data_IF_862874020674
#
_entry.id   IF_862874020674
#
_cell.length_a   1.000
_cell.length_b   1.000
_cell.length_c   1.000
_cell.angle_alpha   90.00
_cell.angle_beta   90.00
_cell.angle_gamma   90.00
#
_symmetry.space_group_name_H-M   'P 1'
#
loop_
_entity.id
_entity.type
_entity.pdbx_description
1 polymer ?
#
# COMPACT_ATOMS: atom_id res chain seq x y z
N UNK A 1 -4.59 14.18 9.77
CA UNK A 1 -3.71 13.70 10.27
C UNK A 1 -2.34 13.15 9.49
N UNK A 2 -1.40 13.93 8.83
CA UNK A 2 -0.30 13.36 8.03
C UNK A 2 -0.46 11.85 8.18
N UNK A 3 -0.11 10.92 7.30
CA UNK A 3 0.55 9.68 6.91
C UNK A 3 1.84 9.66 6.16
N UNK A 4 2.43 8.17 5.94
CA UNK A 4 3.47 7.85 5.35
C UNK A 4 3.43 7.21 5.15
N UNK A 5 4.20 6.33 3.87
CA UNK A 5 3.89 4.37 3.44
C UNK A 5 4.56 3.87 4.91
N UNK A 6 5.75 4.48 5.72
CA UNK A 6 6.22 4.04 6.38
C UNK A 6 5.55 3.85 7.69
N UNK A 7 4.98 4.42 7.76
CA UNK A 7 3.70 4.60 9.09
C UNK A 7 2.64 3.57 9.00
N UNK A 8 2.06 3.53 7.65
CA UNK A 8 1.60 2.76 7.35
C UNK A 8 2.05 1.33 7.76
N UNK A 9 3.03 0.68 6.83
CA UNK A 9 3.58 -0.60 6.75
C UNK A 9 3.72 -0.75 8.55
N UNK A 10 4.26 0.24 9.03
CA UNK A 10 4.70 -0.27 10.60
C UNK A 10 3.14 -0.56 11.11
N UNK A 11 2.31 0.20 11.31
CA UNK A 11 0.95 -0.18 11.64
C UNK A 11 0.52 -1.45 11.21
N UNK A 12 1.01 -2.48 10.26
CA UNK A 12 0.30 -3.64 10.06
C UNK A 12 1.52 -4.85 10.49
N UNK A 13 2.49 -4.14 10.86
CA UNK A 13 3.53 -5.33 11.21
C UNK A 13 4.53 -5.74 9.86
N UNK A 14 4.50 -4.78 9.46
CA UNK A 14 6.32 -5.36 8.17
C UNK A 14 6.79 -5.65 8.50
N UNK A 15 7.94 -6.76 7.94
CA UNK A 15 8.86 -6.96 8.19
C UNK A 15 9.67 -6.56 7.72
N UNK A 16 10.18 -5.22 7.67
CA UNK A 16 11.56 -4.02 6.83
C UNK A 16 12.59 -5.18 6.39
N UNK A 17 13.40 -6.58 7.27
CA UNK A 17 14.58 -6.73 6.94
C UNK A 17 14.76 -7.72 5.79
N UNK A 18 12.88 -8.70 5.66
CA UNK A 18 13.05 -9.25 4.98
C UNK A 18 11.97 -8.94 3.48
N UNK A 19 11.43 -7.14 3.77
CA UNK A 19 10.00 -6.52 3.09
C UNK A 19 11.12 -6.14 1.90
N UNK A 20 9.96 -6.12 0.74
CA UNK A 20 10.39 -5.33 -0.49
C UNK A 20 9.19 -4.31 -0.65
N UNK A 21 9.55 -3.44 -1.85
CA UNK A 21 8.83 -2.11 -1.75
C UNK A 21 8.47 -1.98 -3.32
N UNK A 22 7.57 -1.92 -4.24
CA UNK A 22 8.04 -1.08 -5.24
C UNK A 22 6.87 -0.10 -5.00
N UNK A 23 7.34 0.80 -6.09
CA UNK A 23 6.94 2.53 -6.42
C UNK A 23 6.40 2.73 -7.63
N UNK A 24 4.79 3.14 -7.88
CA UNK A 24 4.46 3.40 -9.28
C UNK A 24 4.61 4.71 -9.42
N UNK A 25 5.36 5.44 -10.31
CA UNK A 25 5.17 7.01 -10.55
C UNK A 25 4.14 7.06 -11.61
N UNK A 26 3.39 8.10 -11.45
CA UNK A 26 2.12 7.97 -12.50
C UNK A 26 2.05 9.21 -13.46
N UNK A 27 1.37 10.09 -14.17
CA UNK A 27 1.19 11.47 -14.64
C UNK A 27 0.32 11.95 -14.28
N UNK A 28 0.82 13.06 -13.56
CA UNK A 28 -0.03 13.87 -12.34
C UNK A 28 -1.73 14.12 -13.39
N UNK A 29 -1.84 13.58 -13.93
CA UNK A 29 -3.42 13.88 -14.46
C UNK A 29 -4.47 13.12 -14.17
N UNK A 30 -3.25 11.85 -13.44
CA UNK A 30 -4.04 10.54 -13.52
C UNK A 30 -4.12 10.22 -12.27
N UNK A 31 -4.51 10.81 -10.86
CA UNK A 31 -4.48 10.93 -9.71
C UNK A 31 -6.14 10.24 -9.37
N UNK A 32 -6.14 9.30 -9.82
CA UNK A 32 -7.26 8.47 -9.07
C UNK A 32 -6.81 7.14 -8.40
N UNK A 33 -7.13 7.09 -7.01
CA UNK A 33 -7.11 6.21 -6.02
C UNK A 33 -6.41 4.79 -6.76
N UNK A 34 -5.81 4.18 -6.27
CA UNK A 34 -5.75 2.63 -6.23
C UNK A 34 -4.93 2.18 -7.53
N UNK A 35 -5.81 2.39 -8.70
CA UNK A 35 -4.89 1.21 -10.03
C UNK A 35 -5.05 2.64 -11.53
N UNK A 36 -3.74 2.70 -11.71
CA UNK A 36 -3.41 3.70 -12.75
C UNK A 36 -3.56 2.91 -13.86
N UNK A 37 -4.12 2.91 -15.37
CA UNK A 37 -3.98 2.59 -16.95
C UNK A 37 -2.79 2.22 -16.98
N UNK A 38 -2.24 1.37 -17.40
CA UNK A 38 -0.96 0.86 -17.93
C UNK A 38 -0.23 2.44 -18.49
N UNK A 39 -1.20 2.70 -19.54
CA UNK A 39 -0.88 3.82 -20.45
C UNK A 39 -0.16 5.26 -19.09
N UNK A 40 -0.93 5.22 -18.41
CA UNK A 40 -0.73 6.73 -16.92
C UNK A 40 0.65 6.19 -16.50
N UNK A 41 1.16 5.19 -16.52
CA UNK A 41 2.61 4.55 -15.72
C UNK A 41 3.51 4.88 -15.97
N UNK A 42 4.92 5.93 -15.40
CA UNK A 42 5.82 6.49 -16.05
C UNK A 42 6.28 5.74 -16.21
N UNK A 43 6.90 4.83 -14.55
CA UNK A 43 8.13 4.08 -13.83
C UNK A 43 7.33 3.13 -12.71
N UNK A 44 8.08 2.13 -12.36
CA UNK A 44 7.53 0.92 -11.82
C UNK A 44 9.09 0.62 -11.09
N UNK A 45 9.68 0.45 -10.11
CA UNK A 45 10.76 0.61 -9.69
C UNK A 45 11.04 0.01 -8.06
N UNK A 46 11.56 -0.81 -7.89
CA UNK A 46 11.98 -1.16 -6.49
C UNK A 46 12.71 -0.07 -5.27
N UNK A 47 12.31 0.08 -4.33
CA UNK A 47 12.56 0.73 -3.25
C UNK A 47 13.44 0.70 -1.88
N UNK A 48 14.73 0.98 -1.71
CA UNK A 48 15.09 0.56 -0.52
C UNK A 48 14.19 0.95 1.01
N UNK A 49 14.21 0.65 2.00
CA UNK A 49 13.92 0.84 3.34
C UNK A 49 14.24 2.39 3.87
N UNK A 50 15.04 2.96 3.25
CA UNK A 50 16.19 4.58 3.71
C UNK A 50 15.21 5.88 2.38
N UNK A 51 14.84 5.00 1.41
CA UNK A 51 14.27 5.72 -0.11
C UNK A 51 13.15 7.00 1.10
N UNK A 52 13.42 8.21 0.28
CA UNK A 52 12.65 9.31 1.48
C UNK A 52 11.30 9.34 0.88
N UNK A 53 10.74 8.47 -0.55
CA UNK A 53 9.67 8.49 -0.51
C UNK A 53 8.30 7.79 0.45
N UNK A 54 9.25 7.15 1.00
CA UNK A 54 8.50 6.15 2.31
C UNK A 54 8.06 7.40 3.76
N UNK A 55 8.78 8.48 3.45
CA UNK A 55 8.44 9.18 4.57
C UNK A 55 7.66 10.63 4.27
N UNK A 56 7.75 10.91 2.69
CA UNK A 56 6.58 11.84 2.53
C UNK A 56 5.11 11.60 3.23
N UNK A 57 4.56 12.95 3.58
CA UNK A 57 3.73 12.95 4.13
C UNK A 57 2.36 13.44 3.19
N UNK A 58 1.46 12.86 3.04
CA UNK A 58 -0.11 12.78 2.21
C UNK A 58 -1.12 13.30 3.38
N UNK A 59 -1.63 14.31 2.99
CA UNK A 59 -2.75 14.93 4.19
C UNK A 59 -4.17 14.12 3.81
N UNK A 60 -4.42 13.42 2.45
CA UNK A 60 -5.69 12.64 3.00
C UNK A 60 -4.76 11.17 4.13
N UNK A 61 -3.58 11.15 4.00
CA UNK A 61 -3.29 10.01 5.13
C UNK A 61 -3.79 8.68 5.35
N UNK A 62 -4.13 8.39 3.72
CA UNK A 62 -5.39 7.24 3.20
C UNK A 62 -5.54 7.43 1.32
N UNK A 63 -4.74 6.79 0.66
CA UNK A 63 -4.96 6.43 -0.28
C UNK A 63 -5.49 7.73 -1.82
N UNK A 64 -5.80 8.70 -1.49
CA UNK A 64 -6.37 9.54 -2.05
C UNK A 64 -5.23 9.72 -3.00
N UNK A 65 -5.78 10.68 -4.21
CA UNK A 65 -4.90 10.97 -5.42
C UNK A 65 -3.44 11.30 -5.03
N UNK A 66 -2.81 11.78 -3.92
CA UNK A 66 -1.63 12.57 -3.21
C UNK A 66 -0.78 11.01 -2.75
N UNK A 67 -1.78 10.07 -2.14
CA UNK A 67 -0.73 9.25 -1.48
C UNK A 67 -0.31 8.70 -2.62
N UNK A 68 1.39 8.11 -2.74
CA UNK A 68 2.10 7.27 -3.65
C UNK A 68 1.43 5.84 -3.86
N UNK A 69 1.40 5.51 -5.03
CA UNK A 69 1.48 3.94 -5.30
C UNK A 69 2.41 3.50 -4.86
N UNK A 70 2.08 1.86 -4.26
CA UNK A 70 2.69 1.25 -3.95
C UNK A 70 2.21 -0.33 -4.18
N UNK A 71 3.04 -1.14 -3.70
CA UNK A 71 2.57 -2.66 -2.89
C UNK A 71 4.08 -2.80 -2.49
N UNK A 72 3.84 -3.31 -1.49
CA UNK A 72 4.88 -3.87 -0.28
C UNK A 72 4.41 -5.38 -0.26
N UNK A 73 5.88 -5.78 -0.08
CA UNK A 73 5.52 -7.81 0.42
C UNK A 73 6.64 -8.03 1.17
N UNK A 74 6.28 -8.84 2.22
CA UNK A 74 7.44 -9.76 3.26
C UNK A 74 7.17 -11.27 3.24
N UNK A 75 7.83 -11.93 4.16
CA UNK A 75 7.74 -13.02 4.08
C UNK A 75 5.88 -13.86 4.15
N UNK A 76 5.32 -13.14 4.70
CA UNK A 76 3.93 -13.23 5.28
C UNK A 76 2.99 -12.57 4.23
N UNK A 77 3.05 -11.48 4.08
CA UNK A 77 2.40 -10.66 3.50
C UNK A 77 2.24 -9.99 2.38
N UNK A 78 1.37 -9.56 1.39
CA UNK A 78 1.33 -8.28 0.17
C UNK A 78 0.61 -7.36 1.17
N UNK A 79 1.15 -5.96 0.92
CA UNK A 79 0.67 -4.84 1.18
C UNK A 79 0.17 -3.67 0.24
N UNK A 80 -0.72 -3.20 0.11
CA UNK A 80 -1.21 -2.07 -0.51
C UNK A 80 -2.23 -0.86 -0.16
N UNK A 81 -2.08 0.05 -0.35
CA UNK A 81 -3.31 1.54 -0.15
C UNK A 81 -4.61 0.65 -0.73
N UNK A 82 -5.49 0.63 0.00
CA UNK A 82 -6.64 0.69 -0.47
C UNK A 82 -8.00 1.70 0.32
N UNK A 83 -8.77 2.37 -0.81
CA UNK A 83 -9.64 3.46 -0.77
C UNK A 83 -11.14 2.52 -0.54
N UNK A 84 -12.10 3.55 0.26
CA UNK A 84 -13.45 2.98 0.74
C UNK A 84 -14.18 4.06 1.11
N UNK A 85 -15.27 4.40 0.73
CA UNK A 85 -16.10 5.50 1.28
C UNK A 85 -15.34 7.19 1.08
N UNK A 86 -14.00 7.37 0.26
CA UNK A 86 -13.33 8.16 0.83
C UNK A 86 -12.13 8.22 1.28
N UNK A 87 -12.73 7.64 2.39
CA UNK A 87 -11.39 6.77 3.32
C UNK A 87 -10.59 6.26 2.50
N UNK A 88 -9.31 5.80 3.05
CA UNK A 88 -8.62 4.66 2.53
C UNK A 88 -7.53 3.59 3.99
N UNK A 89 -7.15 2.72 3.40
CA UNK A 89 -6.29 2.60 4.63
C UNK A 89 -4.79 1.89 3.89
N UNK A 90 -4.62 1.57 4.62
CA UNK A 90 -3.42 0.24 4.75
C UNK A 90 -4.33 -1.40 4.54
N UNK A 91 -4.54 -2.07 3.62
CA UNK A 91 -4.27 -3.09 3.26
C UNK A 91 -3.62 -4.46 3.04
N UNK A 92 -4.14 -5.55 3.59
CA UNK A 92 -2.79 -6.63 3.37
C UNK A 92 -3.73 -7.90 2.86
N UNK A 93 -3.04 -8.56 2.65
CA UNK A 93 -3.11 -10.47 1.49
C UNK A 93 -2.10 -10.66 2.90
N UNK A 94 -2.62 -11.79 3.47
CA UNK A 94 -1.86 -13.21 3.74
C UNK A 94 -1.92 -14.28 2.19
N UNK A 95 -0.25 -14.47 2.16
CA UNK A 95 0.41 -15.38 1.48
C UNK A 95 -0.38 -16.78 1.52
N UNK A 96 0.23 -17.04 2.74
CA UNK A 96 -0.51 -18.76 3.36
C UNK A 96 -2.10 -18.13 3.44
N UNK A 97 -2.85 -19.31 2.03
CA UNK A 97 -4.46 -19.34 2.38
C UNK A 97 -4.93 -20.05 3.82
N UNK A 98 -4.28 -20.86 4.55
CA UNK A 98 -4.58 -21.39 5.41
C UNK A 98 -4.46 -20.13 6.71
N UNK A 99 -4.23 -19.23 6.73
CA UNK A 99 -4.86 -17.86 7.56
C UNK A 99 -6.45 -17.43 7.47
N UNK A 100 -6.56 -17.86 6.23
CA UNK A 100 -7.91 -17.26 6.17
C UNK A 100 -8.84 -18.46 6.76
N UNK A 101 -8.65 -19.48 7.35
CA UNK A 101 -9.42 -20.73 7.69
C UNK A 101 -9.60 -20.45 9.23
N UNK A 102 -8.62 -19.69 9.58
CA UNK A 102 -8.99 -19.43 11.19
C UNK A 102 -9.77 -18.43 11.64
N UNK A 103 -10.69 -18.55 12.60
CA UNK A 103 -11.29 -17.50 13.04
C UNK A 103 -10.94 -16.10 13.31
N UNK A 104 -9.30 -16.22 13.98
CA UNK A 104 -8.44 -14.79 14.39
C UNK A 104 -8.49 -13.91 12.91
N UNK A 105 -8.09 -14.39 12.01
CA UNK A 105 -7.87 -13.80 10.75
C UNK A 105 -8.98 -13.52 9.67
N UNK A 106 -9.36 -12.19 9.55
CA UNK A 106 -10.53 -12.17 8.64
C UNK A 106 -10.48 -12.58 7.40
N UNK A 107 -11.34 -12.75 6.18
CA UNK A 107 -10.53 -13.06 4.89
C UNK A 107 -11.18 -11.24 4.19
N UNK A 108 -10.51 -11.16 3.11
CA UNK A 108 -9.91 -9.85 2.53
C UNK A 108 -11.74 -10.02 2.19
N UNK A 109 -12.47 -9.18 2.69
CA UNK A 109 -13.99 -8.61 1.82
C UNK A 109 -13.70 -7.61 1.29
N UNK A 110 -13.70 -7.99 0.07
CA UNK A 110 -13.42 -6.83 -1.38
C UNK A 110 -15.09 -6.32 -1.04
N UNK A 111 -15.14 -4.95 -0.57
CA UNK A 111 -16.15 -4.10 -0.75
C UNK A 111 -16.55 -3.43 0.71
N UNK A 112 -15.31 -3.67 2.07
CA UNK A 112 -16.03 -2.64 3.30
C UNK A 112 -17.56 -3.08 3.83
#
# INVERSE_FOLDING_TARGET
>A
MSATIRRFLDSCGFDWASGTIIVQMVREEHSSPGWASEEDIIDSHYINPQSQILDIEFDNGLGGPECPRYIAEDKDKIYFPSQYDGATGPEFVYKDIKKYSDKNNLTPYPGG
#
